data_IF_059393199177
#
_entry.id   IF_059393199177
#
_cell.length_a   1.000
_cell.length_b   1.000
_cell.length_c   1.000
_cell.angle_alpha   90.00
_cell.angle_beta   90.00
_cell.angle_gamma   90.00
#
_symmetry.space_group_name_H-M   'P 1'
#
loop_
_entity.id
_entity.type
_entity.pdbx_description
1 polymer ?
#
# COMPACT_ATOMS: atom_id res chain seq x y z
N UNK A 1 15.41 15.43 17.54
CA UNK A 1 13.94 15.11 16.56
C UNK A 1 14.46 14.71 15.37
N UNK A 2 14.99 16.32 14.77
CA UNK A 2 14.82 16.03 13.36
C UNK A 2 16.23 14.67 13.09
N UNK A 3 16.78 14.36 13.44
CA UNK A 3 17.67 12.90 13.18
C UNK A 3 16.84 11.88 13.14
N UNK A 4 15.77 12.14 14.31
CA UNK A 4 15.33 10.95 14.43
C UNK A 4 14.26 10.60 13.23
N UNK A 5 13.49 12.07 13.07
CA UNK A 5 12.63 12.04 11.68
C UNK A 5 13.01 11.96 10.48
N UNK A 6 14.75 11.93 10.19
CA UNK A 6 15.28 11.64 8.70
C UNK A 6 15.64 10.32 9.13
N UNK A 7 15.99 9.24 10.21
CA UNK A 7 16.02 8.11 10.31
C UNK A 7 14.78 7.39 9.71
N UNK A 8 13.52 7.70 10.40
CA UNK A 8 12.54 7.22 10.11
C UNK A 8 11.81 7.25 9.12
N UNK A 9 12.17 8.50 8.09
CA UNK A 9 11.73 8.65 6.24
C UNK A 9 12.72 7.47 5.66
N UNK A 10 14.03 8.28 5.98
CA UNK A 10 14.98 7.47 4.98
C UNK A 10 15.34 5.94 5.54
N UNK A 11 15.62 5.50 6.97
CA UNK A 11 16.37 4.02 7.04
C UNK A 11 15.80 3.07 6.43
N UNK A 12 14.74 3.33 6.10
CA UNK A 12 13.68 1.36 5.55
C UNK A 12 13.59 1.79 4.14
N UNK A 13 13.85 2.53 3.55
CA UNK A 13 14.03 2.95 2.13
C UNK A 13 15.94 1.55 1.32
N UNK A 14 16.58 1.68 2.66
CA UNK A 14 18.00 0.83 2.35
C UNK A 14 17.85 -0.62 2.58
N UNK A 15 16.08 -1.26 2.49
CA UNK A 15 15.56 -2.38 2.14
C UNK A 15 15.60 -2.59 0.45
N UNK A 16 15.78 -1.41 -0.16
CA UNK A 16 15.86 -1.58 -1.87
C UNK A 16 17.23 -2.63 -1.92
N UNK A 17 18.43 -1.90 -1.47
CA UNK A 17 19.77 -2.03 -1.54
C UNK A 17 20.35 -3.72 -1.30
N UNK A 18 19.00 -3.95 0.01
CA UNK A 18 19.98 -4.97 1.29
C UNK A 18 18.98 -6.37 0.01
N UNK A 19 17.74 -6.00 -0.46
CA UNK A 19 17.62 -7.36 -1.18
C UNK A 19 17.83 -7.09 -2.67
N UNK A 20 18.20 -6.39 -3.45
CA UNK A 20 18.69 -6.61 -4.50
C UNK A 20 20.07 -6.97 -4.67
N UNK A 21 21.21 -7.26 -3.44
CA UNK A 21 22.24 -7.74 -2.84
C UNK A 21 22.27 -9.25 -2.55
N UNK A 22 21.07 -9.47 -1.72
CA UNK A 22 20.92 -11.04 -1.14
C UNK A 22 19.89 -11.68 -2.29
N UNK A 23 19.43 -11.36 -2.96
CA UNK A 23 18.42 -12.29 -3.88
C UNK A 23 19.82 -12.37 -5.29
N UNK A 24 20.13 -13.55 -5.17
CA UNK A 24 20.93 -14.04 -6.39
C UNK A 24 20.86 -14.83 -6.90
N UNK A 25 19.36 -15.63 -6.98
CA UNK A 25 18.97 -16.39 -8.28
C UNK A 25 17.36 -16.50 -8.10
N UNK A 26 16.68 -17.03 -8.76
CA UNK A 26 15.35 -17.41 -8.92
C UNK A 26 14.58 -18.15 -7.99
N UNK A 27 15.88 -18.97 -7.04
CA UNK A 27 14.99 -19.95 -6.10
C UNK A 27 14.62 -18.92 -5.20
N UNK A 28 16.30 -18.01 -4.30
CA UNK A 28 16.22 -17.05 -3.79
C UNK A 28 14.71 -15.91 -4.19
N UNK A 29 14.68 -15.60 -4.83
CA UNK A 29 13.24 -14.38 -5.61
C UNK A 29 12.34 -15.52 -5.34
N UNK A 30 12.21 -16.35 -5.55
CA UNK A 30 10.56 -17.60 -5.15
C UNK A 30 10.76 -17.54 -3.72
N UNK A 31 11.77 -18.27 -2.91
CA UNK A 31 11.22 -17.86 -1.49
C UNK A 31 11.05 -17.07 -1.07
N UNK A 32 11.61 -15.17 -1.04
CA UNK A 32 11.15 -14.73 -0.48
C UNK A 32 9.69 -14.38 -1.14
N UNK A 33 9.21 -14.39 -2.49
CA UNK A 33 8.06 -14.25 -2.39
C UNK A 33 7.01 -15.32 -2.55
N UNK A 34 7.10 -16.23 -2.19
CA UNK A 34 6.44 -17.12 -1.25
C UNK A 34 6.16 -16.65 0.15
N UNK A 35 7.31 -16.60 1.08
CA UNK A 35 7.63 -16.23 2.26
C UNK A 35 6.20 -14.87 2.66
N UNK A 36 6.23 -14.14 2.03
CA UNK A 36 5.64 -12.84 2.18
C UNK A 36 4.13 -12.73 1.51
N UNK A 37 3.94 -14.06 0.71
CA UNK A 37 2.28 -14.46 0.27
C UNK A 37 1.50 -15.17 1.30
N UNK A 38 2.55 -16.14 1.64
CA UNK A 38 2.23 -16.48 3.35
C UNK A 38 2.11 -16.09 4.26
N UNK A 39 2.54 -15.31 4.42
CA UNK A 39 2.42 -13.85 5.91
C UNK A 39 1.34 -13.40 5.42
N UNK A 40 1.06 -12.60 4.38
CA UNK A 40 -0.25 -11.71 3.99
C UNK A 40 -1.58 -12.73 4.06
N UNK A 41 -0.97 -13.69 3.53
CA UNK A 41 -2.31 -14.87 3.79
C UNK A 41 -2.40 -14.88 5.10
N UNK A 42 -2.22 -15.35 5.83
CA UNK A 42 -2.38 -15.64 7.64
C UNK A 42 -2.34 -14.11 8.23
N UNK A 43 -2.48 -13.64 7.80
CA UNK A 43 -2.63 -11.97 8.67
C UNK A 43 -3.86 -11.50 7.84
N UNK A 44 -4.46 -12.32 6.39
CA UNK A 44 -5.58 -11.83 5.95
C UNK A 44 -6.78 -12.78 6.23
N UNK A 45 -6.62 -14.06 7.07
CA UNK A 45 -7.10 -14.99 7.86
C UNK A 45 -7.18 -15.00 9.43
N UNK A 46 -6.23 -13.75 9.91
CA UNK A 46 -6.94 -13.28 11.08
C UNK A 46 -7.97 -12.01 11.08
N UNK A 47 -7.77 -11.76 9.67
CA UNK A 47 -8.53 -10.12 9.92
C UNK A 47 -9.87 -10.87 9.28
N UNK A 48 -10.23 -11.77 8.61
CA UNK A 48 -11.68 -12.78 8.43
C UNK A 48 -11.92 -13.21 9.80
N UNK A 49 -11.07 -13.62 10.62
CA UNK A 49 -11.39 -14.15 12.06
C UNK A 49 -11.76 -13.23 12.58
N UNK A 50 -11.25 -11.88 13.01
CA UNK A 50 -11.20 -10.59 13.89
C UNK A 50 -13.29 -10.21 13.25
N UNK A 51 -13.38 -10.29 11.81
CA UNK A 51 -14.82 -10.21 11.44
C UNK A 51 -15.67 -11.00 11.61
N UNK A 52 -15.61 -12.30 11.81
CA UNK A 52 -16.30 -13.24 12.25
C UNK A 52 -17.07 -12.76 14.02
N UNK A 53 -16.11 -12.55 14.60
CA UNK A 53 -16.03 -12.77 15.90
C UNK A 53 -16.68 -11.45 16.21
N UNK A 54 -16.78 -10.19 15.40
CA UNK A 54 -16.98 -9.09 15.45
C UNK A 54 -16.55 -8.38 16.46
N UNK A 55 -14.75 -8.32 16.41
CA UNK A 55 -14.14 -7.40 17.04
C UNK A 55 -14.35 -5.86 17.54
N UNK A 56 -14.33 -5.30 18.93
CA UNK A 56 -15.19 -4.13 18.98
C UNK A 56 -14.29 -3.23 18.30
N UNK A 57 -14.86 -1.96 18.35
CA UNK A 57 -14.40 -0.79 17.15
C UNK A 57 -13.78 0.08 18.14
N UNK A 58 -12.65 0.66 18.26
CA UNK A 58 -12.04 1.57 19.26
C UNK A 58 -13.13 2.83 18.88
N UNK A 59 -13.47 3.84 19.17
CA UNK A 59 -14.31 4.75 19.73
C UNK A 59 -13.69 6.21 18.42
N UNK A 60 -12.30 6.17 18.52
CA UNK A 60 -11.59 7.07 17.90
C UNK A 60 -11.55 6.46 16.18
N UNK A 61 -12.10 5.37 16.14
CA UNK A 61 -12.29 4.80 14.63
C UNK A 61 -13.42 5.43 13.97
N UNK A 62 -14.35 5.98 14.79
CA UNK A 62 -15.53 5.77 14.12
C UNK A 62 -16.38 7.15 14.63
N UNK A 63 -16.54 7.94 12.85
CA UNK A 63 -17.38 9.40 13.41
C UNK A 63 -19.23 8.85 14.29
N UNK A 64 -19.23 9.71 15.63
CA UNK A 64 -20.77 9.39 16.09
C UNK A 64 -21.81 8.60 15.27
N UNK A 65 -21.48 9.63 14.20
CA UNK A 65 -23.17 9.21 12.75
C UNK A 65 -22.68 8.04 12.27
N UNK A 66 -21.21 7.12 12.21
CA UNK A 66 -21.72 6.01 11.20
C UNK A 66 -22.10 4.75 12.44
N UNK A 67 -23.18 4.71 12.72
CA UNK A 67 -23.91 3.43 13.65
C UNK A 67 -23.55 1.78 12.74
N UNK A 68 -23.90 2.36 11.50
CA UNK A 68 -23.99 1.04 10.84
C UNK A 68 -22.81 0.19 10.31
N UNK A 69 -21.57 0.36 10.69
CA UNK A 69 -20.36 -0.80 11.03
C UNK A 69 -20.74 -1.64 12.23
N UNK A 70 -20.52 -3.04 11.70
CA UNK A 70 -20.53 -3.90 12.79
C UNK A 70 -19.36 -4.18 13.37
N UNK A 71 -18.00 -3.78 12.52
CA UNK A 71 -16.64 -4.18 12.81
C UNK A 71 -15.94 -3.47 11.79
N UNK A 72 -14.95 -3.21 12.81
CA UNK A 72 -13.79 -2.96 11.24
C UNK A 72 -12.23 -3.88 11.33
N UNK A 73 -12.15 -4.46 10.80
CA UNK A 73 -10.57 -5.44 10.75
C UNK A 73 -9.50 -4.97 10.69
N UNK A 74 -8.49 -5.01 11.85
CA UNK A 74 -7.12 -4.72 11.36
C UNK A 74 -5.96 -5.53 11.73
N UNK A 75 -6.23 -6.54 12.28
CA UNK A 75 -5.49 -7.91 12.18
C UNK A 75 -4.43 -7.59 12.91
N UNK A 76 -2.86 -7.95 13.07
CA UNK A 76 -1.98 -7.01 14.10
C UNK A 76 -1.89 -5.94 13.69
N UNK A 77 -2.26 -4.97 12.88
CA UNK A 77 -1.52 -3.78 12.41
C UNK A 77 -1.96 -2.41 13.50
N UNK A 78 -2.89 -2.61 14.23
CA UNK A 78 -3.59 -1.25 15.47
C UNK A 78 -4.37 -0.40 14.48
N UNK A 79 -4.46 -0.77 13.29
CA UNK A 79 -5.02 0.34 11.75
C UNK A 79 -5.91 -0.61 10.98
N UNK A 80 -6.99 -0.54 10.58
CA UNK A 80 -7.94 -0.63 9.59
C UNK A 80 -7.28 -0.28 7.97
N UNK A 81 -7.00 1.03 8.04
CA UNK A 81 -6.13 1.87 7.20
C UNK A 81 -4.98 0.89 6.48
N UNK A 82 -4.16 0.63 7.52
CA UNK A 82 -2.56 0.40 7.20
C UNK A 82 -3.06 -1.72 7.02
N UNK A 83 -3.69 -1.97 7.63
CA UNK A 83 -4.27 -3.57 7.35
C UNK A 83 -4.67 -3.64 5.82
N UNK A 84 -5.52 -2.66 5.19
CA UNK A 84 -6.26 -2.58 4.17
C UNK A 84 -5.26 -2.33 2.77
N UNK A 85 -4.09 -1.67 3.42
CA UNK A 85 -3.07 -1.20 2.31
C UNK A 85 -1.95 -2.25 2.20
N UNK A 86 -1.82 -2.65 3.26
CA UNK A 86 -1.01 -4.63 2.99
C UNK A 86 -1.74 -5.00 2.83
N UNK A 87 -2.74 -5.77 2.55
CA UNK A 87 -3.33 -6.19 1.92
C UNK A 87 -3.61 -5.98 -0.32
N UNK A 88 -3.72 -4.86 -0.30
CA UNK A 88 -3.47 -4.11 -1.23
C UNK A 88 -2.01 -4.35 -2.13
N UNK A 89 -1.07 -4.42 -1.20
CA UNK A 89 0.38 -4.66 -1.48
C UNK A 89 0.46 -6.13 -1.95
N UNK A 90 -0.08 -7.06 -1.33
CA UNK A 90 0.08 -8.63 -1.53
C UNK A 90 -1.01 -9.33 -2.63
N UNK A 91 -2.01 -8.79 -2.47
CA UNK A 91 -2.94 -9.65 -3.07
C UNK A 91 -3.18 -9.54 -4.58
N UNK A 92 -2.38 -8.66 -5.41
CA UNK A 92 -2.00 -9.18 -6.55
C UNK A 92 -0.60 -9.87 -6.54
N UNK A 93 -0.12 -9.62 -5.82
CA UNK A 93 0.96 -10.79 -5.89
C UNK A 93 0.73 -12.59 -5.71
N UNK A 94 -0.60 -12.62 -5.07
CA UNK A 94 -1.14 -13.90 -4.88
C UNK A 94 -1.60 -14.35 -5.72
N UNK A 95 -2.01 -13.60 -7.16
CA UNK A 95 -2.80 -13.37 -8.30
C UNK A 95 -1.40 -13.79 -9.32
N UNK A 96 -0.76 -12.93 -8.94
CA UNK A 96 0.50 -13.40 -9.81
C UNK A 96 1.41 -14.31 -9.91
N UNK A 97 1.33 -15.39 -8.56
CA UNK A 97 1.76 -16.45 -8.04
C UNK A 97 0.76 -17.65 -8.82
N UNK A 98 -0.45 -17.57 -9.16
CA UNK A 98 -1.54 -18.21 -9.80
C UNK A 98 -1.27 -18.49 -11.00
N UNK A 99 -0.65 -17.36 -11.59
CA UNK A 99 -0.36 -17.22 -13.10
C UNK A 99 1.01 -17.43 -13.34
N UNK A 100 2.00 -17.87 -12.50
CA UNK A 100 3.31 -17.75 -12.55
C UNK A 100 3.26 -19.82 -12.64
N UNK A 101 2.65 -20.80 -11.89
CA UNK A 101 2.49 -21.81 -12.04
C UNK A 101 2.19 -22.48 -13.12
N UNK A 102 2.43 -23.98 -12.90
CA UNK A 102 1.59 -24.84 -13.87
C UNK A 102 0.95 -26.01 -13.09
N UNK A 103 1.13 -25.83 -11.65
CA UNK A 103 0.70 -26.80 -10.79
C UNK A 103 -0.32 -26.32 -10.54
N UNK A 104 -2.00 -27.18 -10.72
CA UNK A 104 -2.96 -27.20 -10.73
C UNK A 104 -3.40 -26.77 -9.36
N UNK A 105 -3.02 -27.73 -8.72
CA UNK A 105 -3.51 -27.37 -6.86
C UNK A 105 -2.85 -26.24 -6.09
N UNK A 106 -1.43 -25.92 -6.56
CA UNK A 106 -0.93 -24.38 -6.16
C UNK A 106 -1.32 -23.02 -6.82
N UNK A 107 -1.71 -23.25 -7.97
CA UNK A 107 -2.71 -22.13 -9.00
C UNK A 107 -4.29 -22.09 -7.88
N UNK A 108 -4.77 -22.99 -7.22
CA UNK A 108 -5.86 -22.79 -6.86
C UNK A 108 -6.12 -22.41 -5.26
N UNK A 109 -4.70 -22.98 -4.94
CA UNK A 109 -4.22 -22.06 -3.28
C UNK A 109 -3.75 -20.68 -3.67
N UNK A 110 -3.25 -20.24 -4.47
CA UNK A 110 -2.82 -19.11 -4.62
C UNK A 110 -3.55 -18.12 -5.29
N UNK A 111 -4.96 -18.46 -5.82
CA UNK A 111 -6.30 -17.71 -5.82
C UNK A 111 -7.00 -17.80 -4.35
N UNK A 112 -7.10 -18.62 -3.88
CA UNK A 112 -7.48 -18.58 -2.78
C UNK A 112 -6.89 -17.69 -1.42
N UNK A 113 -5.75 -17.72 -1.89
CA UNK A 113 -4.80 -16.58 -1.06
C UNK A 113 -5.21 -15.36 -1.57
N UNK A 114 -5.20 -14.86 -2.78
CA UNK A 114 -5.58 -13.71 -3.42
C UNK A 114 -6.94 -13.05 -2.63
N UNK A 115 -8.15 -14.48 -3.14
CA UNK A 115 -8.90 -13.67 -2.41
C UNK A 115 -9.62 -13.79 -0.71
N UNK A 116 -8.96 -14.23 -0.21
CA UNK A 116 -8.70 -13.53 1.43
C UNK A 116 -7.98 -12.80 1.70
N UNK A 117 -7.01 -12.67 0.95
CA UNK A 117 -6.35 -11.02 1.06
C UNK A 117 -7.42 -9.90 0.53
N UNK A 118 -8.50 -9.85 -0.57
CA UNK A 118 -9.30 -8.79 -1.05
C UNK A 118 -10.49 -8.77 0.24
N UNK A 119 -10.99 -10.30 1.01
CA UNK A 119 -11.98 -10.07 2.12
C UNK A 119 -11.42 -9.25 3.10
N UNK A 120 -9.85 -9.44 3.11
CA UNK A 120 -9.18 -9.16 4.45
C UNK A 120 -9.21 -7.87 4.06
N UNK A 121 -8.76 -6.80 2.94
CA UNK A 121 -8.77 -5.25 2.81
C UNK A 121 -10.49 -4.91 2.73
N UNK A 122 -11.78 -5.76 1.94
CA UNK A 122 -12.84 -5.20 2.14
C UNK A 122 -13.47 -5.45 3.79
N UNK A 123 -13.32 -6.11 4.73
CA UNK A 123 -13.42 -6.32 6.24
C UNK A 123 -13.31 -5.19 6.60
N UNK A 124 -12.04 -4.61 6.39
CA UNK A 124 -11.07 -3.11 7.02
C UNK A 124 -12.13 -2.18 7.08
N UNK A 125 -13.37 -2.29 6.05
CA UNK A 125 -14.15 -1.06 5.92
C UNK A 125 -13.39 0.34 5.55
N UNK A 126 -12.26 0.01 5.28
CA UNK A 126 -11.75 1.42 4.47
C UNK A 126 -12.26 1.62 3.02
N UNK A 127 -12.70 2.75 2.97
CA UNK A 127 -12.90 2.72 1.44
C UNK A 127 -11.60 3.29 0.76
N UNK A 128 -10.55 4.14 1.43
CA UNK A 128 -9.45 4.49 0.68
C UNK A 128 -8.20 2.93 0.06
N UNK A 129 -8.30 2.33 1.25
CA UNK A 129 -8.18 0.94 1.11
C UNK A 129 -8.83 0.04 0.11
N UNK A 130 -9.83 -0.08 -0.48
CA UNK A 130 -10.89 -0.21 -1.19
C UNK A 130 -10.67 0.18 -2.70
N UNK A 131 -10.35 1.60 -2.65
CA UNK A 131 -9.70 2.12 -4.14
C UNK A 131 -8.75 2.15 -4.61
N UNK A 132 -7.74 1.31 -3.52
CA UNK A 132 -6.15 1.52 -3.85
C UNK A 132 -5.91 -0.24 -4.12
N UNK A 133 -6.74 -1.12 -3.48
CA UNK A 133 -6.82 -2.34 -4.32
C UNK A 133 -7.11 -2.75 -5.34
N UNK A 134 -8.67 -1.88 -5.59
CA UNK A 134 -9.44 -2.03 -7.01
C UNK A 134 -8.31 -1.34 -7.99
N UNK A 135 -7.54 -0.17 -7.91
CA UNK A 135 -6.58 -0.18 -8.83
C UNK A 135 -5.81 -0.98 -9.16
N UNK A 136 -5.11 -1.28 -7.92
CA UNK A 136 -3.48 -2.63 -8.14
C UNK A 136 -4.19 -3.79 -8.64
N UNK A 137 -5.47 -3.93 -8.25
CA UNK A 137 -6.50 -5.29 -9.39
C UNK A 137 -6.63 -4.82 -10.66
N UNK A 138 -6.60 -3.49 -11.37
CA UNK A 138 -7.18 -3.01 -13.01
C UNK A 138 -5.46 -3.14 -13.37
N UNK A 139 -4.80 -2.59 -12.82
CA UNK A 139 -3.17 -2.56 -13.50
C UNK A 139 -3.00 -3.96 -13.85
N UNK A 140 -2.96 -4.95 -12.23
CA UNK A 140 -2.44 -6.44 -12.06
C UNK A 140 -3.39 -7.19 -13.73
N UNK A 141 -4.41 -7.02 -14.32
CA UNK A 141 -5.61 -7.28 -15.00
C UNK A 141 -5.24 -6.89 -16.29
N UNK A 142 -4.93 -5.63 -16.72
CA UNK A 142 -4.30 -5.17 -17.48
C UNK A 142 -2.80 -5.38 -18.00
N UNK A 143 -1.98 -5.92 -16.78
CA UNK A 143 -0.60 -6.42 -18.16
C UNK A 143 -0.56 -7.86 -17.84
N UNK A 144 -1.60 -8.51 -17.51
CA UNK A 144 -1.28 -10.25 -17.23
C UNK A 144 -2.59 -10.71 -18.25
N UNK A 145 -3.46 -10.40 -18.03
CA UNK A 145 -4.92 -11.02 -18.43
C UNK A 145 -6.02 -9.59 -18.57
N UNK A 146 -6.10 -9.42 -19.42
CA UNK A 146 -7.37 -8.53 -19.85
C UNK A 146 -8.66 -8.56 -19.76
N UNK A 147 -8.84 -10.37 -20.10
CA UNK A 147 -10.21 -10.72 -20.15
C UNK A 147 -10.63 -10.81 -18.11
N UNK A 148 -9.58 -10.91 -17.32
CA UNK A 148 -10.58 -10.65 -16.21
C UNK A 148 -11.03 -9.54 -16.40
N UNK A 149 -11.13 -8.65 -16.73
CA UNK A 149 -11.44 -6.91 -16.16
C UNK A 149 -13.06 -7.06 -16.15
N UNK A 150 -13.78 -8.20 -17.58
CA UNK A 150 -15.18 -7.98 -17.39
C UNK A 150 -15.53 -9.30 -16.16
N UNK A 151 -14.62 -10.06 -14.97
CA UNK A 151 -15.10 -10.36 -13.79
C UNK A 151 -14.71 -9.34 -12.85
N UNK A 152 -13.88 -9.09 -13.15
CA UNK A 152 -13.54 -8.03 -12.33
C UNK A 152 -14.93 -6.59 -11.98
N UNK A 153 -15.41 -6.38 -13.30
CA UNK A 153 -16.34 -5.74 -12.98
C UNK A 153 -17.83 -5.99 -12.73
N UNK A 154 -17.87 -7.72 -12.86
CA UNK A 154 -18.99 -8.25 -12.56
C UNK A 154 -18.90 -8.20 -11.02
N UNK A 155 -17.47 -8.64 -10.31
CA UNK A 155 -17.64 -8.59 -8.90
C UNK A 155 -17.73 -7.00 -7.95
N UNK A 156 -17.30 -6.02 -8.91
CA UNK A 156 -17.36 -4.57 -8.44
C UNK A 156 -19.71 -4.67 -8.40
N UNK A 157 -19.93 -4.95 -9.55
CA UNK A 157 -21.18 -4.60 -9.22
C UNK A 157 -22.10 -5.43 -7.82
N UNK A 158 -21.68 -6.74 -7.57
CA UNK A 158 -21.39 -7.20 -6.87
C UNK A 158 -21.65 -7.14 -5.70
N UNK A 159 -20.56 -6.37 -5.17
CA UNK A 159 -19.79 -5.59 -3.94
C UNK A 159 -21.08 -4.43 -4.09
N UNK A 160 -20.99 -3.59 -4.59
CA UNK A 160 -22.15 -2.34 -4.85
C UNK A 160 -23.36 -2.93 -4.44
N UNK A 161 -24.02 -4.18 -3.98
CA UNK A 161 -25.16 -4.88 -3.83
C UNK A 161 -24.95 -4.74 -2.50
N UNK A 162 -23.87 -5.44 -1.36
CA UNK A 162 -23.75 -5.60 0.07
C UNK A 162 -23.83 -4.14 0.80
N UNK A 163 -25.00 -4.69 1.29
CA UNK A 163 -25.45 -3.83 2.30
C UNK A 163 -24.28 -2.72 3.56
N UNK A 164 -23.24 -2.99 3.65
CA UNK A 164 -22.15 -2.54 4.41
C UNK A 164 -21.33 -1.67 3.57
N UNK A 165 -20.90 -2.04 2.40
CA UNK A 165 -20.55 -1.61 1.01
C UNK A 165 -21.19 -0.73 0.31
N UNK A 166 -23.01 -0.54 0.15
CA UNK A 166 -23.49 0.61 -0.15
C UNK A 166 -24.13 1.75 0.93
N UNK A 167 -23.70 1.29 2.09
CA UNK A 167 -23.82 2.56 3.51
C UNK A 167 -22.80 2.82 3.79
N UNK A 168 -21.42 2.72 3.47
CA UNK A 168 -20.01 3.17 3.43
C UNK A 168 -19.73 4.24 1.98
N UNK A 169 -20.57 3.57 1.19
CA UNK A 169 -20.18 4.48 -0.41
C UNK A 169 -21.17 6.11 -0.06
N UNK A 170 -22.70 5.22 -0.05
CA UNK A 170 -23.70 6.38 0.83
C UNK A 170 -23.38 7.58 1.60
N UNK A 171 -22.60 7.15 2.45
CA UNK A 171 -22.68 8.53 3.38
C UNK A 171 -21.83 9.59 2.99
N UNK A 172 -20.72 8.74 2.04
CA UNK A 172 -20.18 9.85 1.29
C UNK A 172 -21.08 11.17 0.42
N UNK A 173 -22.06 11.19 0.44
CA UNK A 173 -23.34 11.96 0.04
C UNK A 173 -24.07 12.30 1.00
N UNK A 174 -23.96 12.16 2.07
CA UNK A 174 -24.98 12.96 3.45
C UNK A 174 -24.05 14.01 3.79
N UNK A 175 -24.80 14.99 4.32
CA UNK A 175 -24.56 16.06 4.86
C UNK A 175 -23.74 15.89 6.47
N UNK A 176 -24.14 14.93 6.65
CA UNK A 176 -23.13 14.57 7.92
C UNK A 176 -21.91 14.36 8.16
N UNK A 177 -21.75 13.58 6.41
CA UNK A 177 -20.07 13.21 5.91
C UNK A 177 -19.50 15.06 5.53
N UNK A 178 -20.29 15.85 5.28
CA UNK A 178 -19.61 17.12 5.14
C UNK A 178 -19.58 17.79 6.00
N UNK A 179 -20.25 17.83 7.37
CA UNK A 179 -19.71 18.44 8.07
C UNK A 179 -18.78 17.83 9.27
N UNK A 180 -18.83 15.94 9.16
CA UNK A 180 -17.85 15.80 9.54
C UNK A 180 -16.21 16.04 9.28
N UNK A 181 -16.39 16.30 8.34
CA UNK A 181 -15.13 16.43 7.28
C UNK A 181 -14.32 17.85 7.39
N UNK A 182 -15.68 18.94 7.62
CA UNK A 182 -14.88 20.33 7.95
C UNK A 182 -14.52 20.43 9.81
N UNK A 183 -15.67 19.77 10.57
CA UNK A 183 -14.97 20.09 12.05
C UNK A 183 -14.12 19.00 12.72
N UNK A 184 -13.06 19.56 12.35
CA UNK A 184 -11.60 18.46 13.27
C UNK A 184 -11.52 17.21 12.19
N UNK A 185 -12.13 17.06 11.14
CA UNK A 185 -11.96 16.03 10.01
C UNK A 185 -10.63 16.46 9.11
N UNK A 186 -10.42 15.52 7.95
CA UNK A 186 -9.49 15.80 7.27
C UNK A 186 -9.21 16.97 6.53
N UNK A 187 -9.82 17.86 5.91
CA UNK A 187 -10.32 19.15 5.53
C UNK A 187 -9.56 19.93 6.75
N UNK A 188 -10.14 20.02 7.60
CA UNK A 188 -9.41 21.04 9.07
C UNK A 188 -8.15 20.44 9.04
N UNK A 189 -7.74 19.78 9.58
CA UNK A 189 -6.49 19.20 9.60
C UNK A 189 -5.42 19.56 8.50
N UNK A 190 -6.16 19.93 6.87
CA UNK A 190 -5.49 19.87 5.89
C UNK A 190 -5.17 21.08 6.10
N UNK A 191 -5.68 22.23 6.07
CA UNK A 191 -6.20 23.84 6.69
C UNK A 191 -4.86 24.20 7.03
N UNK A 192 -5.22 23.31 8.69
CA UNK A 192 -3.89 23.74 9.67
C UNK A 192 -2.82 23.90 9.00
N UNK A 193 -1.94 22.51 8.49
CA UNK A 193 -1.41 22.19 7.86
C UNK A 193 -0.50 23.05 7.21
N UNK A 194 -1.32 23.36 6.05
CA UNK A 194 -1.19 24.21 5.14
C UNK A 194 -0.97 26.18 5.53
N UNK A 195 -1.89 26.15 7.11
CA UNK A 195 -1.64 27.23 7.06
C UNK A 195 0.24 27.11 7.53
N UNK A 196 0.25 25.95 8.67
CA UNK A 196 1.68 25.69 9.35
C UNK A 196 2.85 26.36 8.21
N UNK A 197 2.78 25.48 7.43
CA UNK A 197 3.33 25.71 6.19
C UNK A 197 3.98 27.23 5.56
N UNK A 198 2.99 27.86 5.57
CA UNK A 198 3.19 29.37 5.07
C UNK A 198 3.62 29.79 6.15
N UNK A 199 3.78 29.80 7.20
CA UNK A 199 4.34 30.87 8.55
C UNK A 199 5.30 30.07 9.03
N UNK A 200 5.99 28.83 8.43
CA UNK A 200 7.23 28.43 8.88
C UNK A 200 8.23 28.49 7.68
N UNK A 201 7.92 28.59 6.38
CA UNK A 201 8.81 28.34 4.98
C UNK A 201 8.31 27.55 4.29
N UNK A 202 7.84 27.84 2.82
CA UNK A 202 7.29 27.07 1.79
C UNK A 202 8.38 26.00 1.00
N UNK A 203 10.02 26.48 0.97
CA UNK A 203 10.71 25.55 0.58
C UNK A 203 11.25 24.46 1.09
N UNK A 204 11.41 25.32 2.65
CA UNK A 204 12.35 23.80 3.46
C UNK A 204 11.47 23.15 4.86
N UNK A 205 10.06 23.58 5.01
CA UNK A 205 9.39 22.74 5.58
C UNK A 205 9.44 22.99 7.32
N UNK A 206 9.11 22.68 8.19
CA UNK A 206 8.95 23.10 9.72
C UNK A 206 10.34 21.51 10.21
N UNK A 207 11.04 21.06 8.99
CA UNK A 207 11.69 20.22 9.99
C UNK A 207 10.92 18.38 10.09
N UNK A 208 12.07 17.45 9.66
CA UNK A 208 11.47 15.93 9.35
C UNK A 208 11.33 15.28 11.50
N UNK A 209 10.17 15.14 11.05
CA UNK A 209 9.66 14.78 12.32
C UNK A 209 9.16 16.08 13.34
N UNK A 210 8.94 17.20 13.11
CA UNK A 210 8.17 17.95 13.29
C UNK A 210 6.75 18.29 13.17
N UNK A 211 6.32 17.51 12.35
CA UNK A 211 4.74 17.51 11.82
C UNK A 211 3.82 16.23 12.15
N UNK A 212 3.48 16.02 13.21
CA UNK A 212 2.55 14.50 13.16
C UNK A 212 3.64 13.02 13.33
N UNK A 213 2.50 12.41 13.74
CA UNK A 213 3.02 11.32 13.50
C UNK A 213 3.94 10.82 15.07
N UNK A 214 4.75 9.44 14.68
CA UNK A 214 5.33 9.14 15.97
C UNK A 214 6.41 9.73 16.91
N UNK A 215 7.64 10.41 15.97
CA UNK A 215 8.40 11.33 16.07
C UNK A 215 8.08 12.31 17.09
N UNK A 216 7.15 13.34 16.41
CA UNK A 216 6.64 14.64 16.71
C UNK A 216 5.78 13.99 18.12
N UNK A 217 5.03 13.01 18.42
CA UNK A 217 4.10 12.67 19.20
C UNK A 217 5.33 12.30 20.63
N UNK A 218 6.21 11.53 20.31
CA UNK A 218 6.90 11.06 21.37
C UNK A 218 7.68 12.43 21.84
N UNK A 219 8.56 13.20 21.27
CA UNK A 219 8.72 14.53 21.54
C UNK A 219 8.02 15.36 21.96
N UNK A 220 6.65 15.55 21.85
CA UNK A 220 5.92 16.87 22.24
C UNK A 220 5.75 17.70 21.73
N UNK A 221 6.03 17.82 20.18
CA UNK A 221 6.34 18.87 19.17
C UNK A 221 5.21 20.12 19.24
N UNK A 222 4.00 19.32 19.32
CA UNK A 222 2.80 20.26 19.31
C UNK A 222 1.73 20.25 20.22
N UNK A 223 1.51 21.35 21.32
CA UNK A 223 0.77 21.25 22.06
C UNK A 223 -1.00 20.77 21.96
N UNK A 224 -1.09 20.98 20.37
CA UNK A 224 -2.92 20.49 19.93
C UNK A 224 -2.92 19.18 19.65
N UNK A 225 -3.60 18.64 20.23
CA UNK A 225 -3.95 17.17 20.19
C UNK A 225 -4.86 17.37 18.95
N UNK A 226 -5.24 18.06 18.86
CA UNK A 226 -6.64 17.98 17.37
C UNK A 226 -6.07 18.08 16.00
N UNK A 227 -5.04 18.54 16.27
CA UNK A 227 -4.46 18.71 14.52
C UNK A 227 -2.94 18.10 14.54
N UNK A 228 -2.69 17.30 15.25
CA UNK A 228 -1.70 16.34 14.94
C UNK A 228 -1.40 16.04 14.12
N UNK A 229 -1.73 15.17 13.40
CA UNK A 229 -1.93 14.51 12.14
C UNK A 229 -2.63 14.59 10.76
N UNK A 230 -2.46 14.88 9.76
CA UNK A 230 -2.67 14.79 8.43
C UNK A 230 -2.61 13.42 7.97
N UNK A 231 -4.18 12.79 7.39
CA UNK A 231 -4.07 11.61 6.27
C UNK A 231 -3.79 11.67 5.19
N UNK A 232 -2.66 11.86 4.88
CA UNK A 232 -2.16 11.84 3.53
C UNK A 232 -0.43 12.59 3.94
N UNK A 233 0.21 11.11 3.43
CA UNK A 233 1.67 11.51 3.49
C UNK A 233 2.48 12.10 2.91
N UNK A 234 2.05 12.62 1.56
CA UNK A 234 2.37 13.71 0.67
C UNK A 234 2.50 15.21 0.90
N UNK A 235 1.56 15.45 1.89
CA UNK A 235 0.78 16.73 2.63
C UNK A 235 1.97 16.44 4.15
N UNK A 236 1.95 15.57 4.77
CA UNK A 236 3.15 15.31 5.90
C UNK A 236 4.43 15.56 5.15
N UNK A 237 4.94 15.41 4.11
CA UNK A 237 6.45 15.10 3.85
C UNK A 237 6.30 16.91 3.17
N UNK A 238 5.22 17.36 2.39
CA UNK A 238 5.49 18.94 2.31
C UNK A 238 5.90 20.01 3.43
N UNK A 239 5.09 19.36 4.57
CA UNK A 239 5.08 20.12 5.75
C UNK A 239 6.79 20.02 6.62
N UNK A 240 6.79 19.35 6.32
CA UNK A 240 8.05 18.62 6.99
C UNK A 240 9.23 19.00 6.40
N UNK A 241 9.12 19.11 4.80
CA UNK A 241 10.47 19.04 3.95
C UNK A 241 10.46 19.85 3.06
N UNK A 242 8.85 20.97 3.34
CA UNK A 242 9.00 21.61 1.98
C UNK A 242 8.33 21.79 0.76
N UNK A 243 8.15 22.45 0.25
CA UNK A 243 8.46 21.94 -1.72
C UNK A 243 9.10 21.43 -2.56
N UNK A 244 10.67 21.37 -1.60
CA UNK A 244 11.87 21.17 -2.22
C UNK A 244 11.84 18.98 -1.88
N UNK A 245 11.61 18.93 -0.46
CA UNK A 245 11.50 17.88 -0.32
C UNK A 245 10.81 16.87 -0.82
N UNK A 246 9.47 17.35 -0.78
CA UNK A 246 8.65 16.67 -1.81
C UNK A 246 8.57 16.59 -3.29
N UNK A 247 9.24 17.45 -4.18
CA UNK A 247 9.57 17.50 -5.46
C UNK A 247 10.52 16.38 -5.32
N UNK A 248 11.54 16.21 -4.27
CA UNK A 248 12.86 15.04 -4.20
C UNK A 248 11.86 13.92 -4.29
N UNK A 249 11.07 13.91 -3.60
CA UNK A 249 10.63 12.25 -3.05
C UNK A 249 9.26 12.03 -4.39
N UNK A 250 9.00 13.20 -4.76
CA UNK A 250 7.93 12.95 -6.34
C UNK A 250 9.06 12.56 -7.02
N UNK A 251 9.84 12.80 -7.96
CA UNK A 251 11.27 12.39 -8.41
C UNK A 251 11.71 11.03 -8.14
N UNK A 252 12.10 10.74 -6.81
CA UNK A 252 12.26 9.63 -6.85
C UNK A 252 11.43 8.20 -7.09
N UNK A 253 10.36 8.49 -6.86
CA UNK A 253 8.92 7.66 -6.90
C UNK A 253 9.07 7.40 -8.57
N UNK A 254 8.93 8.76 -9.26
CA UNK A 254 9.08 8.90 -10.74
C UNK A 254 10.13 7.94 -11.25
N UNK A 255 11.09 8.41 -11.08
CA UNK A 255 12.61 7.60 -11.25
C UNK A 255 12.54 5.91 -11.26
N UNK A 256 11.75 5.79 -10.12
CA UNK A 256 11.50 4.56 -9.23
C UNK A 256 10.44 3.36 -10.44
N UNK A 257 9.04 4.50 -10.91
CA UNK A 257 8.09 3.62 -11.55
C UNK A 257 8.62 3.64 -13.22
N UNK A 258 9.28 5.01 -13.92
CA UNK A 258 9.52 4.69 -14.89
C UNK A 258 10.84 3.09 -14.92
N UNK A 259 11.94 2.85 -14.21
CA UNK A 259 12.47 1.57 -13.91
C UNK A 259 11.52 0.70 -13.80
N UNK A 260 10.54 0.71 -12.97
CA UNK A 260 9.57 -0.63 -12.64
C UNK A 260 8.82 -1.40 -14.42
N UNK A 261 8.53 -0.07 -15.34
CA UNK A 261 7.66 -0.07 -16.06
C UNK A 261 8.94 -0.87 -16.95
N UNK A 262 9.94 -0.48 -17.44
CA UNK A 262 11.52 -1.11 -17.86
C UNK A 262 11.65 -2.38 -17.66
N UNK A 263 11.27 -2.54 -15.99
CA UNK A 263 11.58 -4.10 -15.82
C UNK A 263 10.84 -4.93 -16.29
N UNK A 264 9.36 -4.65 -15.89
CA UNK A 264 8.13 -5.36 -16.68
C UNK A 264 8.72 -5.46 -18.02
N UNK A 265 9.02 -4.38 -18.90
CA UNK A 265 9.36 -5.04 -20.16
C UNK A 265 9.82 -5.77 -21.10
N UNK A 266 11.23 -5.57 -19.67
CA UNK A 266 12.46 -6.63 -19.71
C UNK A 266 11.57 -7.87 -19.93
N UNK A 267 10.88 -8.41 -18.23
CA UNK A 267 10.66 -9.83 -17.96
C UNK A 267 9.23 -10.44 -18.67
N UNK A 268 8.54 -9.19 -19.29
CA UNK A 268 7.73 -10.07 -19.94
C UNK A 268 8.17 -9.98 -21.56
N UNK A 269 9.06 -9.72 -22.12
CA UNK A 269 10.19 -9.96 -23.16
C UNK A 269 10.68 -11.43 -22.81
N UNK A 270 11.79 -11.78 -22.02
CA UNK A 270 12.22 -12.83 -21.50
C UNK A 270 10.95 -13.98 -21.31
N UNK A 271 9.75 -13.61 -21.24
CA UNK A 271 8.71 -14.50 -21.15
C UNK A 271 8.28 -15.23 -22.48
N UNK A 272 8.03 -14.19 -23.35
CA UNK A 272 7.99 -14.81 -24.51
C UNK A 272 9.28 -15.27 -25.25
N UNK A 273 9.94 -15.23 -24.92
CA UNK A 273 11.43 -15.50 -25.40
C UNK A 273 11.28 -17.61 -24.67
N UNK A 274 10.46 -17.47 -23.78
CA UNK A 274 10.72 -18.95 -22.64
C UNK A 274 11.68 -18.91 -21.65
N UNK A 275 12.44 -17.60 -21.55
CA UNK A 275 13.35 -17.69 -20.87
C UNK A 275 13.57 -17.43 -19.26
N UNK A 276 11.98 -17.03 -18.72
CA UNK A 276 11.69 -16.64 -17.75
C UNK A 276 10.13 -16.72 -17.46
N UNK A 277 9.35 -16.99 -15.93
CA UNK A 277 8.29 -17.41 -16.11
C UNK A 277 7.79 -15.88 -14.65
N UNK A 278 8.68 -15.26 -14.52
CA UNK A 278 8.93 -14.16 -13.54
C UNK A 278 7.90 -13.08 -13.79
N UNK A 279 7.32 -12.95 -15.25
CA UNK A 279 6.80 -11.89 -15.37
C UNK A 279 5.09 -11.32 -15.03
N UNK A 280 4.52 -12.70 -14.75
CA UNK A 280 3.17 -12.34 -13.95
C UNK A 280 3.30 -11.66 -12.26
N UNK A 281 4.79 -12.45 -11.66
CA UNK A 281 5.10 -12.17 -10.15
C UNK A 281 5.59 -10.54 -10.21
N UNK A 282 6.22 -10.21 -11.21
CA UNK A 282 6.88 -8.65 -11.18
C UNK A 282 5.60 -8.14 -11.47
N UNK A 283 4.12 -8.30 -12.45
CA UNK A 283 3.38 -7.44 -12.22
C UNK A 283 2.39 -7.31 -11.25
N UNK A 284 2.35 -8.68 -10.50
CA UNK A 284 1.99 -8.73 -9.08
C UNK A 284 2.56 -7.58 -8.27
N UNK A 285 3.92 -7.26 -8.05
CA UNK A 285 4.38 -6.58 -7.15
C UNK A 285 4.04 -5.16 -7.61
N UNK A 286 4.59 -4.66 -9.17
CA UNK A 286 4.57 -3.72 -9.63
C UNK A 286 2.95 -2.58 -9.09
N UNK A 287 1.75 -3.54 -9.62
CA UNK A 287 0.47 -3.39 -9.14
C UNK A 287 0.15 -3.24 -7.72
N UNK A 288 0.58 -4.03 -7.03
CA UNK A 288 0.49 -3.65 -5.56
C UNK A 288 1.28 -2.57 -4.90
N UNK A 289 2.63 -2.14 -5.30
CA UNK A 289 3.05 -0.85 -5.13
C UNK A 289 2.54 0.35 -5.81
N UNK A 290 2.34 0.34 -7.01
CA UNK A 290 1.04 1.40 -7.38
C UNK A 290 -0.32 1.54 -6.59
N UNK A 291 -0.78 1.01 -5.89
CA UNK A 291 -1.74 0.82 -4.64
C UNK A 291 -1.97 1.48 -3.85
N UNK A 292 -0.24 1.00 -3.05
CA UNK A 292 0.23 1.65 -1.87
C UNK A 292 0.23 3.01 -2.07
N UNK A 293 1.41 3.56 -3.61
CA UNK A 293 1.54 5.17 -3.69
C UNK A 293 0.26 5.96 -3.51
N UNK A 294 -0.82 5.48 -4.52
CA UNK A 294 -2.30 5.84 -4.45
C UNK A 294 -2.93 6.07 -3.13
N UNK A 295 -2.68 5.03 -2.12
CA UNK A 295 -3.06 5.15 -0.81
C UNK A 295 -2.58 6.24 0.46
N UNK A 296 -1.50 6.42 -0.23
CA UNK A 296 -0.16 7.39 0.52
C UNK A 296 -1.50 8.93 0.31
N UNK A 297 -1.80 8.61 -0.93
CA UNK A 297 -2.71 9.64 -0.78
C UNK A 297 -3.97 10.30 0.34
N UNK A 298 -4.08 9.58 1.00
CA UNK A 298 -5.43 9.31 2.01
C UNK A 298 -5.13 8.98 3.27
N UNK A 299 -3.72 8.09 3.54
CA UNK A 299 -3.46 7.70 4.95
C UNK A 299 -1.75 7.80 4.53
N UNK A 300 -1.11 8.26 5.67
CA UNK A 300 0.15 7.89 6.05
C UNK A 300 1.10 6.93 6.39
N UNK A 301 1.13 6.33 5.20
CA UNK A 301 1.30 4.45 5.13
C UNK A 301 2.70 4.55 5.39
N UNK A 302 3.56 5.13 4.80
CA UNK A 302 5.22 5.13 5.08
C UNK A 302 5.45 5.57 6.00
N UNK A 303 4.72 6.09 7.25
CA UNK A 303 4.95 6.47 8.49
C UNK A 303 5.18 5.12 9.42
N UNK A 304 4.63 3.96 9.24
CA UNK A 304 4.84 2.96 9.94
C UNK A 304 6.35 1.99 9.01
N UNK A 305 7.32 1.76 9.61
CA UNK A 305 8.56 1.58 9.24
C UNK A 305 8.21 0.00 8.53
N UNK A 306 7.55 -0.89 9.07
CA UNK A 306 7.42 -1.83 8.27
C UNK A 306 6.53 -2.04 6.61
N UNK A 307 5.89 -1.04 6.45
CA UNK A 307 5.14 -0.89 5.11
C UNK A 307 6.08 -0.17 4.32
N UNK A 308 7.37 0.73 4.42
CA UNK A 308 8.29 1.57 4.33
C UNK A 308 9.06 0.32 3.67
N UNK A 309 9.52 -0.26 4.60
CA UNK A 309 10.71 -1.64 4.78
C UNK A 309 10.01 -2.81 3.13
N UNK A 310 8.33 -3.22 3.14
CA UNK A 310 7.85 -4.17 2.50
C UNK A 310 7.65 -3.25 1.20
N UNK A 311 7.50 -2.20 0.85
CA UNK A 311 7.30 -1.59 -0.55
C UNK A 311 8.80 -1.38 -0.71
N UNK A 312 9.79 -0.95 -0.53
CA UNK A 312 11.20 -0.81 -0.86
C UNK A 312 11.70 -2.23 -0.86
N UNK A 313 11.44 -3.32 -0.26
CA UNK A 313 12.02 -4.65 -0.62
C UNK A 313 11.48 -5.01 -1.61
N UNK A 314 9.93 -5.14 -2.05
CA UNK A 314 9.92 -5.21 -3.41
C UNK A 314 9.74 -4.73 -4.36
N UNK A 315 10.10 -3.22 -4.05
CA UNK A 315 11.04 -2.82 -4.95
C UNK A 315 11.91 -3.03 -6.11
N UNK A 316 12.96 -3.69 -4.37
CA UNK A 316 14.24 -4.38 -4.77
C UNK A 316 14.00 -5.40 -5.57
N UNK A 317 13.26 -6.26 -5.55
CA UNK A 317 12.84 -7.52 -5.99
C UNK A 317 12.61 -7.48 -7.52
N UNK A 318 11.69 -6.65 -7.71
CA UNK A 318 10.84 -6.13 -9.32
C UNK A 318 12.59 -5.37 -9.74
N UNK A 319 13.28 -4.46 -9.35
CA UNK A 319 14.58 -4.20 -10.02
C UNK A 319 15.63 -5.44 -10.48
N UNK A 320 15.79 -6.26 -8.76
CA UNK A 320 16.82 -7.64 -9.20
C UNK A 320 16.01 -8.53 -10.35
N UNK A 321 14.59 -8.93 -10.49
CA UNK A 321 14.19 -9.63 -11.79
C UNK A 321 14.35 -8.94 -13.52
N UNK A 322 14.10 -7.55 -13.33
CA UNK A 322 13.87 -6.79 -14.61
C UNK A 322 16.20 -6.59 -14.99
N UNK A 323 16.63 -6.78 -14.01
CA UNK A 323 17.77 -5.59 -14.31
C UNK A 323 19.10 -6.63 -13.99
N UNK A 324 19.28 -7.59 -12.30
CA UNK A 324 20.07 -7.60 -12.35
C UNK A 324 20.39 -9.36 -12.14
N UNK A 325 19.14 -10.31 -12.39
CA UNK A 325 19.22 -11.21 -12.89
C UNK A 325 20.11 -11.85 -14.14
N UNK A 326 20.85 -12.30 -13.52
CA UNK A 326 21.57 -13.39 -14.75
C UNK A 326 20.66 -14.19 -15.50
N UNK A 327 20.84 -14.44 -16.59
CA UNK A 327 20.45 -15.24 -17.64
C UNK A 327 21.35 -16.30 -18.02
N UNK A 328 20.47 -17.90 -17.68
CA UNK A 328 21.45 -18.91 -18.29
C UNK A 328 22.23 -18.58 -20.02
N UNK A 329 23.46 -18.63 -19.34
CA UNK A 329 24.21 -18.50 -20.53
C UNK A 329 24.62 -17.02 -21.04
N UNK A 330 24.90 -16.32 -20.10
CA UNK A 330 25.54 -15.29 -19.95
C UNK A 330 26.48 -15.46 -18.90
N UNK A 331 28.02 -15.98 -19.59
CA UNK A 331 29.04 -15.97 -18.82
C UNK A 331 29.55 -14.68 -18.98
N UNK A 332 30.31 -14.66 -17.65
CA UNK A 332 31.04 -13.48 -17.49
C UNK A 332 31.85 -13.30 -18.63
N UNK A 333 31.94 -12.40 -19.15
CA UNK A 333 33.01 -11.53 -20.22
C UNK A 333 34.07 -10.75 -19.60
#
# INVERSE_FOLDING_TARGET
IQISGFRATVQYMLWFFLVTRLVHDDRDFMRVYLALVVLATVIALHGVYQYIVAVPIPSSWMTHTETSVRTRVYSIFGSPNIMGDFMTMFAPMAAGLAYCTKNRKLQIAAWICAFCMCFGCLFTMSRAAWMALALAIVIFVLLVDRRLLVLLLAAACVACTLPFVRSRIGFLFTADFAEANTSGGRAGRKLVALTLLEQRGKLTGVGLGMFGGAVAMQNQVIDHQDYFYVDNYYLKLMIEMGYTGLAAFVLTVLGFLANACRALYRTAQQKKQGLSRLYPLCAGIFAGLCGVLVHCGFENIFEEPYMMAYFWSLAGLLMWAGFLRQMPGEVQA
#
